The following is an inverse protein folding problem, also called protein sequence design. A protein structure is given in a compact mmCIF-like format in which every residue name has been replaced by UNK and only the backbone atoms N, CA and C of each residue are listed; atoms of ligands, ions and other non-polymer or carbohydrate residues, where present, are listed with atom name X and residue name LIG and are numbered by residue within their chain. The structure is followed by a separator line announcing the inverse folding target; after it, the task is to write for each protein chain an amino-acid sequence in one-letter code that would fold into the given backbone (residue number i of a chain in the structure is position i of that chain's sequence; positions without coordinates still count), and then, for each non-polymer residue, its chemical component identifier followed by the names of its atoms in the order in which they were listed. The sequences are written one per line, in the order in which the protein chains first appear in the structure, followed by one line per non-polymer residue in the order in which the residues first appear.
data_IF_956945190046
#
_entry.id   IF_956945190046
#
_cell.length_a   1.000
_cell.length_b   1.000
_cell.length_c   1.000
_cell.angle_alpha   90.00
_cell.angle_beta   90.00
_cell.angle_gamma   90.00
#
_symmetry.space_group_name_H-M   'P 1'
#
loop_
_entity.id
_entity.type
_entity.pdbx_description
1 polymer ?
#
# COMPACT_ATOMS: atom_id res chain seq x y z
N UNK A 1 1.36 54.63 -52.59
CA UNK A 1 3.02 54.70 -52.24
C UNK A 1 2.92 53.87 -50.56
N UNK A 2 3.00 52.65 -50.52
CA UNK A 2 2.96 52.43 -49.07
C UNK A 2 3.86 51.23 -48.88
N UNK A 3 4.72 51.50 -48.49
CA UNK A 3 6.33 50.79 -48.07
C UNK A 3 5.39 49.53 -47.41
N UNK A 4 6.24 48.75 -47.12
CA UNK A 4 5.53 47.48 -46.54
C UNK A 4 6.92 46.58 -45.90
N UNK A 5 7.33 47.27 -45.00
CA UNK A 5 8.25 46.73 -43.76
C UNK A 5 8.19 44.93 -43.50
N UNK A 6 9.04 44.29 -44.33
CA UNK A 6 9.15 42.79 -44.36
C UNK A 6 10.32 43.12 -42.97
N UNK A 7 10.11 42.09 -41.96
CA UNK A 7 11.13 41.78 -41.08
C UNK A 7 11.56 40.76 -41.15
N UNK A 8 12.64 40.60 -41.69
CA UNK A 8 13.11 38.92 -41.83
C UNK A 8 13.66 38.58 -40.46
N UNK A 9 12.70 37.28 -39.71
CA UNK A 9 13.43 36.79 -39.01
C UNK A 9 14.48 35.49 -39.39
N UNK A 10 15.85 36.32 -38.82
CA UNK A 10 16.76 35.06 -38.92
C UNK A 10 17.14 33.86 -37.56
N UNK A 11 16.36 33.37 -38.65
CA UNK A 11 16.45 31.88 -37.73
C UNK A 11 17.87 31.19 -37.46
N UNK A 12 18.38 31.89 -36.58
CA UNK A 12 19.77 31.23 -36.12
C UNK A 12 20.41 31.66 -34.76
N UNK A 13 19.52 31.34 -33.92
CA UNK A 13 19.40 31.06 -32.26
C UNK A 13 19.34 29.45 -32.00
N UNK A 14 20.84 28.85 -32.42
CA UNK A 14 20.64 27.20 -31.79
C UNK A 14 20.53 27.59 -30.57
N UNK A 15 19.86 27.67 -29.45
CA UNK A 15 20.26 26.93 -28.12
C UNK A 15 20.62 25.94 -28.00
N UNK A 16 21.88 25.80 -27.82
CA UNK A 16 22.43 24.55 -27.82
C UNK A 16 22.45 23.82 -26.11
N UNK A 17 21.83 23.59 -25.56
CA UNK A 17 21.83 23.10 -24.33
C UNK A 17 22.80 22.05 -24.24
N UNK A 18 23.63 22.15 -23.16
CA UNK A 18 24.72 20.79 -22.74
C UNK A 18 23.97 19.95 -22.59
N UNK A 19 23.45 18.51 -24.09
CA UNK A 19 22.90 17.54 -23.97
C UNK A 19 23.81 16.25 -22.59
N UNK A 20 23.07 16.19 -21.29
CA UNK A 20 23.85 15.73 -20.70
C UNK A 20 23.14 14.20 -20.57
N UNK A 21 22.81 13.70 -21.70
CA UNK A 21 21.90 12.76 -21.95
C UNK A 21 22.63 12.00 -23.65
N UNK A 22 23.88 11.18 -23.76
CA UNK A 22 24.38 10.70 -25.00
C UNK A 22 23.09 10.30 -26.24
N UNK A 23 23.07 10.53 -27.36
CA UNK A 23 22.03 9.93 -28.28
C UNK A 23 22.70 8.47 -28.83
N UNK A 24 21.30 7.79 -27.75
CA UNK A 24 22.03 5.96 -28.17
C UNK A 24 21.51 5.09 -26.45
N UNK A 25 20.72 5.84 -25.91
CA UNK A 25 20.29 5.13 -24.83
C UNK A 25 19.33 4.58 -25.07
N UNK A 26 19.07 3.06 -25.70
CA UNK A 26 18.50 2.19 -25.97
C UNK A 26 17.59 1.40 -24.46
N UNK A 27 16.70 1.79 -25.44
CA UNK A 27 15.70 1.02 -24.49
C UNK A 27 15.91 -0.24 -23.87
N UNK A 28 16.12 -0.58 -22.65
CA UNK A 28 16.50 -1.84 -21.50
C UNK A 28 15.77 -3.17 -22.73
N UNK A 29 16.42 -3.77 -22.42
CA UNK A 29 16.14 -5.29 -22.87
C UNK A 29 15.23 -5.95 -21.68
N UNK A 30 14.12 -6.67 -22.12
CA UNK A 30 13.05 -7.49 -21.33
C UNK A 30 13.72 -8.49 -20.16
N UNK A 31 15.85 -8.49 -20.40
CA UNK A 31 16.26 -9.26 -18.75
C UNK A 31 16.33 -8.11 -18.08
N UNK A 32 16.09 -6.51 -17.95
CA UNK A 32 16.94 -6.20 -17.39
C UNK A 32 16.06 -5.36 -16.03
N UNK A 33 14.21 -6.20 -17.05
CA UNK A 33 13.10 -5.63 -16.41
C UNK A 33 12.89 -7.07 -14.78
N UNK A 34 14.32 -7.90 -14.35
CA UNK A 34 13.82 -8.89 -13.44
C UNK A 34 13.69 -8.49 -12.65
N UNK A 35 13.06 -8.16 -11.58
CA UNK A 35 12.97 -8.24 -9.84
C UNK A 35 14.80 -8.50 -9.44
N UNK A 36 14.67 -8.11 -9.04
CA UNK A 36 16.30 -8.97 -8.17
C UNK A 36 15.80 -10.02 -7.45
N UNK A 37 16.49 -11.63 -7.02
CA UNK A 37 16.22 -12.53 -6.39
C UNK A 37 15.85 -12.12 -4.47
N UNK A 38 14.32 -12.43 -4.89
CA UNK A 38 14.48 -11.90 -3.40
C UNK A 38 14.22 -13.48 -2.62
N UNK A 39 15.01 -13.10 -1.20
CA UNK A 39 15.12 -15.00 -0.62
C UNK A 39 13.58 -14.94 -0.34
N UNK A 40 13.20 -16.25 -0.39
CA UNK A 40 11.75 -16.69 -0.41
C UNK A 40 12.29 -17.87 0.95
N UNK A 41 13.06 -17.99 1.77
CA UNK A 41 12.89 -18.08 2.77
C UNK A 41 12.71 -17.36 3.71
N UNK A 42 12.31 -17.45 5.09
CA UNK A 42 11.67 -17.28 6.29
C UNK A 42 13.08 -16.54 6.88
N UNK A 43 13.31 -15.78 7.62
CA UNK A 43 14.61 -15.44 8.21
C UNK A 43 13.48 -16.23 9.71
N UNK A 44 14.15 -17.11 10.35
CA UNK A 44 13.66 -17.98 11.57
C UNK A 44 13.99 -16.99 12.68
N UNK A 45 14.61 -16.03 12.65
CA UNK A 45 14.90 -15.26 14.34
C UNK A 45 13.15 -14.57 14.24
N UNK A 46 12.59 -15.22 15.23
CA UNK A 46 11.18 -14.54 16.18
C UNK A 46 9.96 -14.39 14.88
N UNK A 47 9.87 -16.16 14.62
CA UNK A 47 8.29 -16.26 14.23
C UNK A 47 7.35 -16.63 14.99
N UNK A 48 6.68 -15.67 15.71
CA UNK A 48 5.56 -16.05 16.79
C UNK A 48 4.67 -15.44 16.34
N UNK A 49 3.41 -16.10 15.45
CA UNK A 49 2.55 -15.51 14.69
C UNK A 49 1.66 -15.20 15.91
N UNK A 50 1.48 -16.08 16.87
CA UNK A 50 0.64 -16.23 18.01
C UNK A 50 0.20 -14.70 18.67
N UNK A 51 1.10 -13.59 18.72
CA UNK A 51 0.83 -12.31 19.04
C UNK A 51 -0.04 -11.48 17.28
N UNK A 52 0.02 -11.92 16.60
CA UNK A 52 -0.59 -11.52 15.14
C UNK A 52 -1.94 -11.95 14.63
N UNK A 53 -2.30 -12.73 15.93
CA UNK A 53 -3.47 -13.65 15.19
C UNK A 53 -4.75 -13.53 16.40
N UNK A 54 -5.76 -12.91 16.81
CA UNK A 54 -6.78 -12.84 17.25
C UNK A 54 -8.12 -14.01 16.86
N UNK A 55 -8.82 -14.15 18.19
CA UNK A 55 -9.97 -14.92 18.21
C UNK A 55 -11.36 -13.98 18.14
N UNK A 56 -12.13 -14.10 17.28
CA UNK A 56 -13.26 -13.13 17.78
C UNK A 56 -14.67 -14.17 18.02
N UNK A 57 -15.56 -13.50 18.67
CA UNK A 57 -16.26 -13.96 19.23
C UNK A 57 -17.55 -12.54 19.32
N UNK A 58 -18.52 -12.99 17.62
CA UNK A 58 -18.97 -12.25 17.83
C UNK A 58 -20.66 -12.61 18.32
N UNK A 59 -21.67 -11.54 18.64
CA UNK A 59 -23.01 -11.62 18.96
C UNK A 59 -23.97 -10.93 18.03
N UNK A 60 -24.69 -11.49 17.70
CA UNK A 60 -25.42 -10.64 16.02
C UNK A 60 -27.22 -10.59 17.11
N UNK A 61 -27.43 -12.01 18.18
CA UNK A 61 -28.71 -11.48 18.90
C UNK A 61 -29.22 -13.36 19.08
N UNK A 62 -28.72 -14.24 18.03
CA UNK A 62 -29.53 -15.48 17.46
C UNK A 62 -28.38 -16.43 18.24
N UNK A 63 -27.13 -15.77 19.13
CA UNK A 63 -26.48 -16.38 19.51
C UNK A 63 -25.27 -16.33 19.10
N UNK A 64 -24.52 -17.11 20.06
CA UNK A 64 -22.32 -16.84 20.05
C UNK A 64 -22.01 -17.15 18.02
N UNK A 65 -20.68 -16.85 17.87
CA UNK A 65 -20.19 -17.51 16.69
C UNK A 65 -19.03 -16.81 16.69
N UNK A 66 -17.96 -17.56 16.28
CA UNK A 66 -16.72 -17.41 16.16
C UNK A 66 -16.11 -17.26 15.15
N UNK A 67 -15.26 -16.68 14.80
CA UNK A 67 -14.16 -16.33 13.69
C UNK A 67 -12.86 -15.91 14.50
N UNK A 68 -12.11 -15.33 13.37
CA UNK A 68 -10.36 -15.08 13.13
C UNK A 68 -10.50 -13.71 12.87
N UNK A 69 -9.61 -13.04 13.30
CA UNK A 69 -8.64 -11.79 12.19
C UNK A 69 -7.07 -11.95 13.06
N UNK A 70 -6.84 -11.00 12.20
CA UNK A 70 -4.92 -10.48 12.29
C UNK A 70 -4.79 -9.38 12.61
N UNK A 71 -3.68 -8.89 12.83
CA UNK A 71 -2.79 -7.60 13.49
C UNK A 71 -2.49 -7.54 11.63
N UNK A 72 -2.18 -5.98 11.03
CA UNK A 72 -1.36 -5.70 9.82
C UNK A 72 -1.05 -4.48 10.82
N UNK A 73 0.48 -4.10 9.86
CA UNK A 73 0.90 -2.90 10.97
C UNK A 73 0.62 -1.54 9.79
N UNK A 74 -0.16 -1.23 9.78
CA UNK A 74 -0.60 -0.13 8.91
C UNK A 74 0.51 1.30 9.44
N UNK A 75 0.98 1.92 8.90
CA UNK A 75 1.37 3.14 9.35
C UNK A 75 0.09 4.37 9.94
N UNK A 76 -0.71 3.48 11.19
CA UNK A 76 -1.83 4.33 11.42
C UNK A 76 -1.45 4.80 12.74
N UNK A 77 -1.09 5.65 13.62
CA UNK A 77 -1.24 6.60 14.40
C UNK A 77 -2.22 6.68 15.62
N UNK A 78 -3.49 6.21 15.26
CA UNK A 78 -4.82 6.04 16.41
C UNK A 78 -4.86 4.50 16.19
N UNK A 79 -4.90 3.95 15.78
CA UNK A 79 -5.39 2.57 15.77
C UNK A 79 -4.27 1.14 15.75
N UNK A 80 -4.47 0.43 16.29
CA UNK A 80 -3.71 -1.00 15.64
C UNK A 80 -4.73 -1.61 15.02
N UNK A 81 -4.95 -2.27 14.23
CA UNK A 81 -5.89 -2.36 12.95
C UNK A 81 -6.08 -4.40 12.71
N UNK A 82 -7.08 -4.83 12.66
CA UNK A 82 -7.13 -5.92 12.81
C UNK A 82 -7.73 -6.28 11.52
N UNK A 83 -7.75 -7.41 10.13
CA UNK A 83 -8.08 -7.71 9.18
C UNK A 83 -9.34 -8.96 9.29
N UNK A 84 -10.37 -9.26 9.09
CA UNK A 84 -11.27 -10.09 9.37
C UNK A 84 -11.87 -10.29 7.98
N UNK A 85 -12.59 -11.56 8.33
CA UNK A 85 -14.10 -11.73 6.67
C UNK A 85 -15.07 -10.87 7.46
N UNK A 86 -15.63 -9.88 6.74
CA UNK A 86 -16.88 -9.29 6.69
C UNK A 86 -18.05 -10.53 7.14
N UNK A 87 -18.13 -11.12 7.22
CA UNK A 87 -19.36 -12.10 7.72
C UNK A 87 -19.18 -12.07 9.57
N UNK A 88 -17.98 -12.09 9.55
CA UNK A 88 -17.56 -12.05 11.41
C UNK A 88 -18.07 -10.46 11.93
N UNK A 89 -18.33 -9.62 10.70
CA UNK A 89 -18.94 -8.18 11.47
C UNK A 89 -20.59 -8.11 10.84
N UNK A 90 -21.12 -8.44 10.20
CA UNK A 90 -22.59 -8.89 10.20
C UNK A 90 -22.61 -10.09 9.32
N UNK A 91 -24.12 -10.49 9.88
CA UNK A 91 -24.75 -11.84 9.63
C UNK A 91 -25.62 -12.08 7.88
N UNK A 92 -26.30 -13.15 7.62
CA UNK A 92 -26.49 -12.91 6.23
C UNK A 92 -28.28 -11.87 6.36
N UNK A 93 -28.56 -11.76 7.60
CA UNK A 93 -29.62 -10.70 8.05
C UNK A 93 -29.54 -9.75 7.62
N UNK A 94 -28.44 -8.87 7.64
CA UNK A 94 -27.78 -7.91 7.80
C UNK A 94 -27.70 -7.39 9.12
N UNK A 95 -28.02 -8.48 10.25
CA UNK A 95 -27.93 -8.12 11.30
C UNK A 95 -26.34 -7.52 11.81
N UNK A 96 -25.70 -6.39 12.07
CA UNK A 96 -24.24 -5.98 12.69
C UNK A 96 -24.14 -6.85 13.61
N UNK A 97 -22.73 -7.00 14.16
CA UNK A 97 -22.14 -7.46 15.50
C UNK A 97 -22.66 -6.64 16.61
N UNK A 98 -23.53 -7.08 17.36
CA UNK A 98 -23.81 -5.83 18.33
C UNK A 98 -22.64 -6.38 19.60
N UNK A 99 -21.99 -7.61 19.95
CA UNK A 99 -21.51 -7.36 20.95
C UNK A 99 -20.45 -8.20 20.20
N UNK A 100 -19.38 -7.29 19.78
CA UNK A 100 -17.69 -7.89 18.95
C UNK A 100 -16.77 -7.84 20.53
N UNK A 101 -16.03 -8.93 20.70
CA UNK A 101 -14.93 -9.77 21.56
C UNK A 101 -13.97 -9.93 20.98
N UNK A 102 -12.27 -9.38 20.86
CA UNK A 102 -10.94 -9.49 20.67
C UNK A 102 -10.52 -10.43 21.31
N UNK A 103 -10.24 -11.37 21.24
CA UNK A 103 -9.29 -12.29 22.80
C UNK A 103 -7.62 -12.08 21.79
N UNK A 104 -6.72 -11.73 22.30
CA UNK A 104 -5.16 -11.73 22.13
C UNK A 104 -4.91 -13.22 22.60
N UNK A 105 -3.52 -13.84 22.06
CA UNK A 105 -2.93 -15.21 22.74
C UNK A 105 -2.33 -14.06 24.30
N UNK A 106 -2.28 -15.04 25.14
CA UNK A 106 -1.88 -14.72 26.39
C UNK A 106 -0.02 -14.72 26.39
N UNK A 107 0.58 -14.04 27.14
CA UNK A 107 1.87 -14.39 27.23
C UNK A 107 2.33 -15.69 28.12
N UNK A 108 2.99 -16.41 27.67
CA UNK A 108 3.44 -17.46 28.52
C UNK A 108 3.94 -17.23 29.78
N UNK A 109 4.45 -16.39 30.11
CA UNK A 109 4.99 -15.68 31.30
C UNK A 109 4.07 -15.50 32.45
N UNK A 110 2.48 -15.56 32.49
CA UNK A 110 1.81 -15.71 32.97
C UNK A 110 1.15 -17.05 33.65
N UNK A 111 2.22 -18.44 33.09
CA UNK A 111 1.89 -19.64 33.05
C UNK A 111 2.73 -19.78 34.42
N UNK A 112 3.34 -19.40 34.63
CA UNK A 112 4.89 -19.90 35.80
C UNK A 112 4.42 -19.45 37.11
N UNK A 113 3.93 -19.28 37.78
CA UNK A 113 3.57 -18.57 39.32
C UNK A 113 2.36 -19.14 39.71
N UNK A 114 1.56 -19.86 39.05
CA UNK A 114 0.39 -20.29 39.66
C UNK A 114 0.36 -21.60 40.01
N UNK A 115 1.03 -22.09 40.83
CA UNK A 115 0.75 -23.56 41.38
C UNK A 115 -0.91 -23.79 41.95
N UNK A 116 -1.80 -24.67 41.37
CA UNK A 116 -2.78 -25.67 41.86
C UNK A 116 -4.00 -24.71 42.23
N UNK A 117 -4.78 -23.89 41.56
CA UNK A 117 -5.46 -23.32 42.11
C UNK A 117 -6.46 -21.86 41.00
N UNK A 118 -6.01 -22.05 40.11
CA UNK A 118 -6.75 -20.64 39.40
C UNK A 118 -7.95 -21.04 38.21
N UNK A 119 -8.84 -21.29 38.10
CA UNK A 119 -9.91 -22.20 37.76
C UNK A 119 -10.59 -20.94 37.00
N UNK A 120 -10.33 -20.01 37.07
CA UNK A 120 -11.27 -18.51 36.44
C UNK A 120 -10.53 -17.27 35.72
N UNK A 121 -8.65 -17.96 35.44
CA UNK A 121 -8.52 -16.78 34.87
C UNK A 121 -9.13 -16.10 33.72
N UNK A 122 -10.12 -15.73 33.19
CA UNK A 122 -10.56 -15.22 32.22
C UNK A 122 -10.08 -14.46 31.29
N UNK A 123 -9.51 -14.67 29.76
CA UNK A 123 -9.07 -13.97 28.95
C UNK A 123 -10.15 -12.69 28.99
N UNK A 124 -9.52 -11.17 29.40
CA UNK A 124 -10.01 -10.28 28.93
C UNK A 124 -10.56 -9.97 27.76
N UNK A 125 -11.18 -9.44 27.01
CA UNK A 125 -11.69 -9.00 25.57
C UNK A 125 -10.82 -7.70 25.47
N UNK A 126 -9.97 -7.76 24.25
CA UNK A 126 -9.27 -6.50 23.67
C UNK A 126 -10.48 -5.07 23.60
N UNK A 127 -10.81 -4.25 24.13
CA UNK A 127 -11.66 -3.12 23.91
C UNK A 127 -11.29 -2.72 22.36
N UNK A 128 -13.06 -2.96 21.83
CA UNK A 128 -12.98 -2.50 20.33
C UNK A 128 -13.32 -1.09 20.29
N UNK A 129 -12.41 -0.34 19.63
CA UNK A 129 -13.07 1.29 19.63
C UNK A 129 -13.94 1.38 17.91
N UNK A 130 -14.29 0.02 17.28
CA UNK A 130 -14.99 0.04 16.12
C UNK A 130 -15.07 -0.56 14.79
N UNK A 131 -15.60 -0.70 13.96
CA UNK A 131 -15.31 -1.89 12.47
C UNK A 131 -15.67 -0.95 11.46
N UNK A 132 -15.11 -1.44 10.40
CA UNK A 132 -15.35 -1.28 9.00
C UNK A 132 -16.40 -2.74 7.77
N UNK A 133 -17.00 -2.78 7.52
CA UNK A 133 -17.31 -3.82 6.53
C UNK A 133 -17.07 -3.24 4.76
N UNK A 134 -16.81 -3.92 4.59
CA UNK A 134 -16.59 -3.50 2.47
C UNK A 134 -17.96 -3.11 2.56
N UNK A 135 -18.13 -2.35 2.13
CA UNK A 135 -19.53 -1.70 1.21
C UNK A 135 -20.11 -2.69 0.40
N UNK A 136 -19.44 -3.05 -0.55
CA UNK A 136 -19.62 -3.55 -1.32
C UNK A 136 -20.00 -5.45 -1.41
N UNK A 137 -19.76 -5.51 -0.23
CA UNK A 137 -20.44 -6.95 0.78
C UNK A 137 -21.79 -6.66 1.01
N UNK A 138 -21.97 -5.50 1.70
CA UNK A 138 -23.26 -4.77 2.25
C UNK A 138 -24.07 -4.79 0.99
N UNK A 139 -23.74 -4.48 0.27
CA UNK A 139 -24.53 -4.42 -1.02
C UNK A 139 -24.91 -5.76 -2.08
N UNK A 140 -23.97 -6.59 -1.94
CA UNK A 140 -24.41 -7.66 -2.26
C UNK A 140 -25.76 -8.37 -1.18
N UNK A 141 -25.15 -7.93 -0.27
CA UNK A 141 -26.14 -8.96 1.05
C UNK A 141 -27.78 -8.22 0.67
N UNK A 142 -27.68 -6.93 0.16
CA UNK A 142 -28.74 -6.20 0.00
C UNK A 142 -29.80 -6.71 -1.23
N UNK A 143 -28.88 -6.80 -2.29
CA UNK A 143 -29.33 -7.41 -3.56
C UNK A 143 -29.92 -9.31 -3.44
N UNK A 144 -29.16 -9.71 -2.98
CA UNK A 144 -29.76 -11.13 -2.23
C UNK A 144 -30.84 -11.36 -1.45
N UNK A 145 -31.24 -10.38 -0.97
CA UNK A 145 -32.65 -10.48 0.08
C UNK A 145 -33.73 -10.22 -1.23
N UNK A 146 -33.30 -9.33 -2.00
CA UNK A 146 -34.46 -8.48 -3.33
C UNK A 146 -34.48 -9.46 -4.19
N UNK A 147 -33.71 -10.15 -4.37
CA UNK A 147 -34.09 -11.35 -5.71
C UNK A 147 -34.98 -12.52 -5.54
N UNK A 148 -35.97 -12.28 -6.24
CA UNK A 148 -37.02 -13.59 -6.87
C UNK A 148 -36.01 -14.94 -7.59
N UNK A 149 -35.13 -14.31 -8.25
CA UNK A 149 -34.16 -14.59 -9.32
C UNK A 149 -32.77 -14.16 -9.38
N UNK A 150 -32.01 -15.12 -9.31
CA UNK A 150 -30.37 -15.36 -9.73
C UNK A 150 -29.53 -14.41 -9.31
N UNK A 151 -29.74 -13.84 -8.00
CA UNK A 151 -28.91 -13.30 -7.59
C UNK A 151 -27.64 -13.30 -7.43
N UNK A 152 -26.08 -12.36 -6.92
CA UNK A 152 -25.07 -12.62 -7.26
C UNK A 152 -24.58 -13.86 -7.44
N UNK A 153 -23.46 -14.46 -8.13
CA UNK A 153 -22.94 -15.93 -7.83
C UNK A 153 -22.28 -15.48 -6.26
N UNK A 154 -22.21 -16.48 -5.84
CA UNK A 154 -21.66 -16.53 -4.59
C UNK A 154 -19.93 -16.73 -4.58
N UNK A 155 -19.45 -16.80 -5.79
CA UNK A 155 -18.58 -16.66 -6.23
C UNK A 155 -17.41 -14.91 -5.67
N UNK A 156 -18.83 -13.81 -6.43
CA UNK A 156 -18.28 -12.77 -5.77
C UNK A 156 -18.55 -12.00 -4.64
N UNK A 157 -19.27 -12.77 -3.82
CA UNK A 157 -19.94 -12.35 -2.72
C UNK A 157 -18.08 -12.35 -1.45
N UNK A 158 -17.41 -13.72 -1.72
CA UNK A 158 -16.69 -14.10 -1.30
C UNK A 158 -15.51 -13.25 -1.91
N UNK A 159 -15.33 -12.48 -2.83
CA UNK A 159 -14.50 -11.41 -3.40
C UNK A 159 -14.16 -10.02 -1.99
N UNK A 160 -15.47 -9.54 -1.80
CA UNK A 160 -15.52 -8.45 -1.17
C UNK A 160 -15.82 -9.08 0.56
N UNK A 161 -15.43 -9.84 1.03
CA UNK A 161 -16.19 -10.60 2.49
C UNK A 161 -14.98 -10.37 3.23
N UNK A 162 -14.74 -9.16 3.22
CA UNK A 162 -13.78 -8.24 4.06
C UNK A 162 -14.09 -6.90 4.93
N UNK A 163 -13.33 -7.02 6.48
CA UNK A 163 -13.53 -5.56 6.87
C UNK A 163 -12.45 -5.70 8.42
N UNK A 164 -12.46 -4.76 8.57
CA UNK A 164 -11.65 -4.06 9.87
C UNK A 164 -12.16 -4.07 11.40
N UNK A 165 -11.18 -4.11 11.91
CA UNK A 165 -11.93 -3.80 13.32
C UNK A 165 -10.59 -3.00 14.09
N UNK A 166 -11.00 -2.08 14.75
CA UNK A 166 -10.00 -0.98 15.37
C UNK A 166 -9.81 -1.13 16.70
N UNK A 167 -8.69 -0.97 17.21
CA UNK A 167 -8.45 -1.56 18.69
C UNK A 167 -7.70 -0.20 18.96
N UNK A 168 -7.71 0.98 19.91
CA UNK A 168 -7.05 1.81 20.27
C UNK A 168 -5.19 1.95 20.05
N UNK A 169 -4.70 2.41 20.06
CA UNK A 169 -3.39 2.47 19.73
C UNK A 169 -2.80 2.27 21.01
N UNK A 170 -2.24 1.23 21.75
CA UNK A 170 -1.46 0.88 23.22
C UNK A 170 -0.35 0.18 23.19
N UNK A 171 1.35 1.26 23.80
CA UNK A 171 1.97 1.61 23.59
C UNK A 171 2.07 0.24 24.63
N UNK A 172 1.61 -0.40 25.51
CA UNK A 172 1.98 -1.06 26.72
C UNK A 172 1.46 -2.60 25.94
N UNK A 173 0.49 -2.48 24.99
CA UNK A 173 0.12 -4.03 24.44
C UNK A 173 1.11 -3.98 23.21
N UNK A 174 1.97 -3.60 23.41
CA UNK A 174 2.33 -3.64 21.77
C UNK A 174 3.41 -4.89 21.13
N UNK A 175 3.56 -5.59 22.34
CA UNK A 175 4.83 -6.97 22.05
C UNK A 175 3.08 -8.12 21.96
N UNK A 176 2.21 -8.01 22.86
CA UNK A 176 1.19 -8.48 21.86
C UNK A 176 0.26 -8.56 20.65
N UNK A 177 0.03 -7.35 20.20
CA UNK A 177 -0.71 -6.60 19.16
C UNK A 177 0.82 -6.57 17.94
N UNK A 178 1.04 -7.79 17.52
CA UNK A 178 2.34 -7.95 16.48
C UNK A 178 1.73 -8.00 14.98
N UNK A 179 1.55 -6.89 14.17
CA UNK A 179 1.12 -6.79 13.08
C UNK A 179 2.13 -7.56 11.82
N UNK A 180 1.15 -8.45 10.69
CA UNK A 180 2.00 -9.02 9.77
C UNK A 180 2.11 -8.06 9.03
N UNK A 181 2.75 -8.39 8.09
CA UNK A 181 3.32 -7.55 6.92
C UNK A 181 2.46 -8.06 5.73
N UNK A 182 2.82 -6.98 4.42
CA UNK A 182 1.80 -7.10 3.66
C UNK A 182 2.59 -5.93 2.40
N UNK A 183 2.54 -6.58 0.90
CA UNK A 183 2.80 -6.07 -0.22
C UNK A 183 2.40 -5.90 -1.50
N UNK A 184 1.87 -5.13 -1.64
CA UNK A 184 0.85 -4.68 -2.50
C UNK A 184 1.35 -4.95 -4.23
N UNK A 185 2.56 -4.90 -4.38
CA UNK A 185 3.50 -6.13 -5.56
C UNK A 185 2.60 -7.21 -5.09
N UNK A 186 2.44 -7.75 -4.17
CA UNK A 186 1.92 -9.22 -4.37
C UNK A 186 0.36 -9.58 -4.85
N UNK A 187 0.01 -8.50 -5.06
CA UNK A 187 -1.44 -7.97 -5.86
C UNK A 187 -1.69 -9.08 -7.15
N UNK A 188 -0.87 -8.67 -8.28
CA UNK A 188 -0.27 -9.40 -9.15
C UNK A 188 0.06 -10.75 -9.03
N UNK A 189 -0.51 -11.48 -9.80
CA UNK A 189 -0.29 -12.52 -10.90
C UNK A 189 0.60 -13.00 -10.92
N UNK A 190 1.68 -11.96 -11.51
CA UNK A 190 3.14 -12.27 -11.96
C UNK A 190 4.10 -12.65 -10.53
N UNK A 191 3.77 -11.70 -9.74
CA UNK A 191 4.61 -11.61 -8.16
C UNK A 191 4.09 -12.52 -7.15
N UNK A 192 2.74 -13.52 -7.31
CA UNK A 192 2.50 -15.05 -7.15
C UNK A 192 3.39 -16.07 -7.26
N UNK A 193 3.66 -16.14 -9.13
CA UNK A 193 4.00 -17.67 -9.45
C UNK A 193 5.48 -17.99 -9.19
N UNK A 194 6.20 -16.93 -8.25
CA UNK A 194 7.40 -17.35 -7.30
C UNK A 194 7.10 -18.35 -6.31
N UNK A 195 5.69 -18.27 -5.58
CA UNK A 195 5.55 -18.53 -4.40
C UNK A 195 4.50 -19.63 -4.25
N UNK A 196 5.03 -21.07 -4.04
CA UNK A 196 3.96 -21.62 -4.50
C UNK A 196 2.73 -22.59 -3.32
N UNK A 197 3.22 -21.97 -1.79
CA UNK A 197 2.57 -22.08 -0.91
C UNK A 197 2.18 -20.95 -0.29
N UNK A 198 0.62 -21.47 -0.05
CA UNK A 198 0.22 -20.28 0.85
C UNK A 198 -0.08 -20.89 2.50
N UNK A 199 0.16 -20.27 3.27
CA UNK A 199 0.01 -20.51 4.99
C UNK A 199 -1.45 -19.50 5.34
N UNK A 200 -2.31 -20.53 6.39
CA UNK A 200 -3.41 -20.12 7.03
C UNK A 200 -3.12 -20.15 8.51
N UNK A 201 -3.44 -19.40 9.35
CA UNK A 201 -3.30 -19.41 10.68
C UNK A 201 -4.51 -18.68 11.39
N UNK A 202 -5.16 -19.91 12.23
CA UNK A 202 -6.70 -19.26 12.64
C UNK A 202 -7.40 -20.31 13.73
N UNK A 203 -8.29 -19.77 14.51
CA UNK A 203 -9.03 -20.68 15.20
C UNK A 203 -10.10 -20.91 15.07
N UNK A 204 -9.94 -22.53 15.16
CA UNK A 204 -11.00 -23.91 14.83
C UNK A 204 -11.54 -23.65 15.77
N UNK A 205 -13.06 -24.43 15.43
CA UNK A 205 -14.34 -24.78 16.19
C UNK A 205 -15.10 -23.51 17.25
N UNK A 206 -15.73 -23.69 17.56
CA UNK A 206 -16.57 -23.14 18.34
C UNK A 206 -16.76 -22.58 19.63
N UNK A 207 -15.52 -22.59 20.17
CA UNK A 207 -15.47 -22.56 21.38
C UNK A 207 -13.58 -21.67 21.84
N UNK A 208 -14.06 -20.68 22.89
CA UNK A 208 -12.99 -20.27 23.05
C UNK A 208 -11.49 -20.73 23.70
N UNK A 209 -12.16 -22.08 24.11
CA UNK A 209 -10.58 -22.95 24.02
C UNK A 209 -9.81 -23.66 23.32
N UNK A 210 -10.37 -23.35 22.28
CA UNK A 210 -9.79 -24.31 20.83
C UNK A 210 -8.44 -23.88 20.92
N UNK A 211 -7.40 -24.50 19.94
CA UNK A 211 -6.17 -23.76 19.68
C UNK A 211 -6.18 -22.88 18.57
N UNK A 212 -5.05 -22.19 18.46
CA UNK A 212 -4.65 -21.67 17.23
C UNK A 212 -4.17 -23.27 16.13
N UNK A 213 -4.37 -22.88 15.02
CA UNK A 213 -4.04 -24.01 14.01
C UNK A 213 -3.30 -23.16 12.77
N UNK A 214 -2.26 -23.95 12.38
CA UNK A 214 -1.84 -23.45 11.25
C UNK A 214 -1.64 -24.49 10.41
N UNK A 215 -1.92 -24.15 9.04
CA UNK A 215 -2.28 -25.01 7.79
C UNK A 215 -1.32 -24.57 6.43
N UNK A 216 -1.11 -25.00 5.78
CA UNK A 216 -0.43 -25.36 4.22
C UNK A 216 -1.04 -25.62 3.30
N UNK A 217 -0.49 -24.71 2.35
CA UNK A 217 -0.93 -26.06 0.89
C UNK A 217 -0.94 -25.10 -0.66
N UNK A 218 -0.91 -25.60 -1.89
CA UNK A 218 -0.69 -24.88 -3.02
C UNK A 218 -1.53 -24.15 -3.11
N UNK A 219 -0.80 -22.85 -3.68
CA UNK A 219 -1.60 -22.02 -4.28
C UNK A 219 -2.44 -22.65 -5.64
N UNK A 220 -3.80 -22.21 -5.97
CA UNK A 220 -3.82 -22.26 -7.53
C UNK A 220 -4.72 -21.23 -7.66
N UNK A 221 -4.05 -21.26 -9.18
CA UNK A 221 -3.95 -19.62 -10.42
C UNK A 221 -5.13 -19.10 -9.96
N UNK A 222 -5.25 -17.83 -9.09
CA UNK A 222 -6.20 -16.90 -8.60
C UNK A 222 -6.80 -16.45 -9.50
N UNK A 223 -7.86 -16.30 -9.25
CA UNK A 223 -9.16 -14.94 -9.58
C UNK A 223 -8.55 -13.79 -9.44
N UNK A 224 -9.22 -12.55 -10.05
CA UNK A 224 -9.08 -11.07 -10.08
C UNK A 224 -8.46 -10.37 -8.23
N UNK A 225 -9.78 -10.88 -7.85
CA UNK A 225 -10.10 -10.54 -6.17
C UNK A 225 -10.48 -11.66 -5.52
N UNK A 226 -9.53 -12.59 -5.31
CA UNK A 226 -9.91 -13.93 -4.86
C UNK A 226 -8.56 -15.00 -4.95
N UNK A 227 -8.03 -15.45 -3.59
CA UNK A 227 -6.53 -15.98 -3.44
C UNK A 227 -7.25 -17.81 -3.40
N UNK A 228 -7.24 -18.54 -4.08
CA UNK A 228 -7.19 -20.04 -4.08
C UNK A 228 -6.30 -21.05 -3.58
N UNK A 229 -6.79 -22.35 -2.14
CA UNK A 229 -5.47 -22.53 -2.37
C UNK A 229 -5.64 -23.62 -1.30
N UNK A 230 -5.13 -24.71 -1.41
CA UNK A 230 -5.42 -26.30 -0.88
C UNK A 230 -4.93 -26.42 0.71
N UNK A 231 -4.87 -25.46 1.88
CA UNK A 231 -4.38 -25.37 3.14
C UNK A 231 -5.72 -25.92 3.53
N UNK A 232 -6.03 -26.98 4.40
CA UNK A 232 -6.92 -27.13 4.90
C UNK A 232 -7.11 -26.38 5.73
N UNK A 233 -8.50 -25.79 5.86
CA UNK A 233 -9.23 -25.08 6.84
C UNK A 233 -10.57 -25.67 7.69
N UNK A 234 -11.35 -25.49 9.14
CA UNK A 234 -12.11 -25.38 9.39
C UNK A 234 -13.02 -24.19 10.12
N UNK A 235 -13.95 -24.60 10.57
CA UNK A 235 -15.13 -23.21 11.23
C UNK A 235 -14.54 -22.57 12.38
N UNK A 236 -14.87 -21.34 11.94
CA UNK A 236 -14.30 -20.48 13.19
C UNK A 236 -12.53 -19.87 12.40
N UNK A 237 -12.42 -20.10 11.49
CA UNK A 237 -11.09 -19.90 10.58
C UNK A 237 -11.54 -18.63 9.80
N UNK A 238 -12.33 -18.44 9.64
CA UNK A 238 -12.89 -17.28 9.09
C UNK A 238 -12.16 -16.31 9.33
N UNK A 239 -11.82 -15.26 8.39
CA UNK A 239 -11.11 -14.21 8.60
C UNK A 239 -9.63 -14.58 9.26
N UNK A 240 -8.78 -15.38 8.78
CA UNK A 240 -7.78 -15.85 9.01
C UNK A 240 -6.33 -15.18 8.05
N UNK A 241 -5.88 -14.79 8.29
CA UNK A 241 -4.44 -14.35 7.28
C UNK A 241 -4.09 -15.39 6.23
N UNK A 242 -4.35 -15.26 5.09
CA UNK A 242 -3.55 -16.11 4.15
C UNK A 242 -1.91 -15.49 4.14
N UNK A 243 -0.83 -16.01 3.98
CA UNK A 243 0.58 -15.49 4.05
C UNK A 243 1.34 -16.38 3.38
N UNK A 244 2.57 -15.90 2.41
CA UNK A 244 3.62 -16.26 1.59
C UNK A 244 4.95 -15.63 2.54
N UNK A 245 5.68 -16.20 2.58
CA UNK A 245 7.44 -16.06 2.81
C UNK A 245 7.69 -15.04 1.72
N UNK A 246 7.97 -13.79 2.43
CA UNK A 246 8.01 -12.89 0.64
C UNK A 246 9.55 -12.35 1.52
N UNK A 247 11.04 -11.96 1.03
CA UNK A 247 11.62 -11.17 1.42
C UNK A 247 12.23 -11.34 3.22
N UNK A 248 12.29 -12.69 3.65
CA UNK A 248 12.53 -13.21 4.79
C UNK A 248 11.50 -13.15 5.84
N UNK A 249 9.99 -12.42 5.67
CA UNK A 249 8.83 -12.25 6.60
C UNK A 249 7.57 -13.28 5.64
N UNK A 250 6.52 -12.84 6.77
CA UNK A 250 5.60 -13.49 6.41
C UNK A 250 4.37 -11.93 5.96
N UNK A 251 4.19 -12.17 4.51
CA UNK A 251 3.36 -11.08 3.68
C UNK A 251 2.20 -11.54 3.94
N UNK A 252 0.73 -11.20 4.04
CA UNK A 252 -0.14 -11.17 3.95
C UNK A 252 -0.65 -10.73 2.46
N UNK A 253 -1.19 -12.17 1.49
CA UNK A 253 -2.07 -12.11 0.52
C UNK A 253 -3.28 -11.86 0.44
N UNK A 254 -4.16 -12.34 1.04
CA UNK A 254 -5.62 -12.52 1.77
C UNK A 254 -6.10 -12.93 2.90
N UNK A 255 -7.40 -12.52 2.74
CA UNK A 255 -8.20 -12.77 3.76
C UNK A 255 -9.26 -14.36 4.02
N UNK A 256 -8.79 -15.47 4.47
CA UNK A 256 -9.35 -16.59 4.49
C UNK A 256 -11.05 -15.96 4.83
N UNK A 257 -12.08 -16.79 4.07
CA UNK A 257 -13.51 -16.51 4.40
C UNK A 257 -14.45 -17.63 3.56
N UNK A 258 -13.61 -18.92 2.95
CA UNK A 258 -14.36 -19.81 2.20
C UNK A 258 -13.89 -20.90 1.86
N UNK A 259 -14.89 -22.44 2.95
CA UNK A 259 -14.05 -23.02 2.69
C UNK A 259 -14.42 -24.13 0.86
N UNK A 260 -13.57 -25.00 0.68
CA UNK A 260 -14.01 -25.71 -0.36
C UNK A 260 -15.29 -26.59 -0.53
N UNK A 261 -15.57 -25.67 -1.42
CA UNK A 261 -17.16 -26.12 -1.86
C UNK A 261 -16.98 -27.47 -2.35
N UNK A 262 -16.13 -28.25 -3.12
CA UNK A 262 -16.14 -30.00 -3.23
C UNK A 262 -14.23 -30.48 -2.87
N UNK A 263 -14.70 -31.57 -2.64
CA UNK A 263 -14.08 -32.01 -1.78
C UNK A 263 -11.90 -31.94 -2.73
N UNK A 264 -12.01 -31.74 -3.94
CA UNK A 264 -11.33 -31.41 -4.70
C UNK A 264 -10.66 -29.97 -5.01
N UNK A 265 -11.61 -28.97 -5.08
CA UNK A 265 -11.53 -27.46 -4.87
C UNK A 265 -11.00 -26.97 -3.57
N UNK A 266 -9.93 -25.69 -3.71
CA UNK A 266 -9.46 -25.34 -2.54
C UNK A 266 -10.22 -24.42 -1.61
N UNK A 267 -9.81 -24.06 -0.55
CA UNK A 267 -10.16 -23.05 0.62
C UNK A 267 -9.50 -21.56 -0.68
N UNK A 268 -10.98 -20.53 -0.10
CA UNK A 268 -10.58 -19.25 -0.49
C UNK A 268 -10.52 -18.43 0.48
N UNK A 269 -9.90 -17.11 -0.33
CA UNK A 269 -10.01 -15.99 0.73
C UNK A 269 -9.94 -14.75 -0.17
N UNK A 270 -10.34 -13.45 0.21
CA UNK A 270 -10.59 -12.19 -0.68
C UNK A 270 -9.14 -11.56 -0.42
N UNK A 271 -8.93 -11.51 -1.71
CA UNK A 271 -7.64 -11.10 -2.07
C UNK A 271 -7.09 -9.45 -1.85
N UNK A 272 -6.02 -9.43 -1.03
CA UNK A 272 -5.29 -8.04 -0.84
C UNK A 272 -5.11 -7.32 -2.63
N UNK A 273 -6.05 -7.12 -3.36
CA UNK A 273 -5.44 -6.58 -4.39
C UNK A 273 -5.67 -4.81 -4.06
N UNK A 274 -5.13 -4.21 -5.38
CA UNK A 274 -5.56 -2.40 -5.21
C UNK A 274 -6.05 -1.74 -4.16
N UNK A 275 -7.69 -2.19 -4.98
CA UNK A 275 -9.19 -1.98 -4.70
C UNK A 275 -9.21 -2.07 -3.03
N UNK A 276 -9.39 -2.82 -2.28
CA UNK A 276 -9.62 -3.42 -1.03
C UNK A 276 -8.13 -2.68 -0.46
N UNK A 277 -7.43 -2.53 -1.32
CA UNK A 277 -6.74 -2.37 0.39
C UNK A 277 -6.46 -0.43 0.14
N UNK A 278 -6.80 0.10 -0.47
CA UNK A 278 -7.19 1.72 -1.42
C UNK A 278 -8.47 1.92 -0.08
N UNK A 279 -9.45 1.02 -0.14
CA UNK A 279 -10.71 1.20 0.60
C UNK A 279 -10.12 1.30 1.71
N UNK A 280 -9.13 0.31 2.38
CA UNK A 280 -8.57 0.27 3.60
C UNK A 280 -7.79 1.23 4.19
N UNK A 281 -7.22 1.83 3.02
CA UNK A 281 -6.44 3.48 3.48
C UNK A 281 -7.08 4.40 3.92
N UNK A 282 -8.43 4.49 3.12
CA UNK A 282 -9.49 5.12 2.89
C UNK A 282 -10.18 5.31 4.38
N UNK A 283 -10.26 4.03 5.06
CA UNK A 283 -10.78 4.05 6.42
C UNK A 283 -9.73 4.34 7.50
N UNK A 284 -8.83 4.13 7.10
CA UNK A 284 -7.60 4.62 8.36
C UNK A 284 -7.00 5.65 8.37
N UNK A 285 -7.43 6.68 7.10
CA UNK A 285 -6.68 8.32 7.17
C UNK A 285 -5.62 7.92 6.88
N UNK A 286 -4.39 6.85 5.94
CA UNK A 286 -3.15 6.84 5.84
C UNK A 286 -3.16 6.93 4.20
N UNK A 287 -1.99 7.04 3.91
CA UNK A 287 -1.66 7.85 2.25
C UNK A 287 -2.16 8.95 2.04
N UNK A 288 -1.82 9.30 0.76
CA UNK A 288 -2.18 10.75 -0.07
C UNK A 288 -2.54 10.45 -1.35
N UNK A 289 -4.07 10.86 -1.29
CA UNK A 289 -4.95 9.93 -2.38
C UNK A 289 -5.22 11.80 -3.13
N UNK A 290 -5.31 11.58 -4.71
CA UNK A 290 -5.29 12.92 -5.57
C UNK A 290 -4.14 14.14 -5.29
N UNK A 291 -3.05 13.61 -4.73
CA UNK A 291 -2.04 14.92 -3.88
C UNK A 291 -1.38 14.66 -4.91
N UNK A 292 -0.39 16.12 -5.33
CA UNK A 292 0.42 16.64 -5.49
C UNK A 292 2.07 16.47 -4.84
N UNK A 293 2.81 16.24 -5.61
CA UNK A 293 4.17 16.70 -4.70
C UNK A 293 5.02 17.77 -5.26
N UNK A 294 4.96 18.87 -4.22
CA UNK A 294 5.75 20.45 -4.57
C UNK A 294 6.52 20.46 -3.47
N UNK A 295 7.76 21.06 -4.56
CA UNK A 295 8.61 21.88 -3.90
C UNK A 295 8.31 23.01 -4.00
N UNK A 296 8.20 24.13 -2.91
CA UNK A 296 7.60 25.01 -2.33
C UNK A 296 8.56 26.30 -2.93
N UNK A 297 8.10 27.43 -3.02
CA UNK A 297 9.17 28.94 -4.22
C UNK A 297 9.56 28.95 -2.26
N UNK A 298 10.39 30.10 -3.14
CA UNK A 298 11.35 30.73 -2.12
C UNK A 298 10.82 32.05 -2.13
N UNK A 299 11.34 32.87 -1.52
CA UNK A 299 10.86 34.84 -1.19
C UNK A 299 11.23 35.49 -2.74
N UNK A 300 12.15 35.11 -3.42
CA UNK A 300 12.19 35.74 -4.57
C UNK A 300 12.12 34.85 -5.73
N UNK A 301 11.74 33.78 -5.89
CA UNK A 301 11.04 32.99 -6.64
C UNK A 301 9.85 32.12 -6.21
N UNK A 302 8.48 33.12 -6.07
CA UNK A 302 7.61 32.47 -5.51
C UNK A 302 6.87 31.28 -5.91
N UNK A 303 6.72 31.10 -7.43
CA UNK A 303 6.64 29.81 -7.97
C UNK A 303 7.06 28.53 -7.35
N UNK A 304 5.84 27.65 -7.33
CA UNK A 304 6.55 26.30 -6.83
C UNK A 304 6.73 25.52 -8.14
N UNK A 305 7.46 24.25 -7.67
CA UNK A 305 7.79 22.89 -9.20
C UNK A 305 7.31 22.02 -8.37
N UNK A 306 5.74 21.76 -9.35
CA UNK A 306 5.77 20.10 -8.90
C UNK A 306 6.26 18.97 -9.83
N UNK A 307 6.52 17.77 -9.27
CA UNK A 307 6.50 16.35 -10.54
C UNK A 307 5.91 16.10 -11.59
N UNK A 308 5.88 16.46 -12.75
CA UNK A 308 4.67 16.04 -13.62
C UNK A 308 5.37 15.15 -14.35
N UNK A 309 4.05 14.37 -15.36
CA UNK A 309 4.18 13.63 -16.53
C UNK A 309 3.70 14.39 -17.83
N UNK A 310 4.26 13.73 -18.35
CA UNK A 310 3.26 14.25 -20.07
C UNK A 310 3.33 13.31 -20.68
N UNK A 311 2.52 13.71 -21.75
CA UNK A 311 1.69 12.11 -23.11
C UNK A 311 2.65 12.06 -23.81
N UNK A 312 3.74 12.82 -24.41
CA UNK A 312 4.40 12.87 -25.50
C UNK A 312 6.13 12.75 -24.87
N UNK A 313 6.39 12.82 -23.37
CA UNK A 313 7.50 12.42 -22.74
C UNK A 313 7.68 11.40 -21.80
N UNK A 314 9.07 10.69 -22.18
CA UNK A 314 9.17 9.24 -21.38
C UNK A 314 9.30 9.12 -20.15
N UNK A 315 9.92 10.63 -19.66
CA UNK A 315 10.30 10.63 -18.01
C UNK A 315 9.92 11.76 -17.20
N UNK A 316 9.59 11.92 -16.28
CA UNK A 316 9.31 12.76 -14.98
C UNK A 316 9.81 13.99 -15.72
N UNK A 317 9.30 15.38 -15.55
CA UNK A 317 9.42 16.23 -15.67
C UNK A 317 8.89 17.29 -14.85
N UNK A 318 8.95 18.34 -14.64
CA UNK A 318 8.82 20.02 -13.54
C UNK A 318 7.53 20.47 -14.34
N UNK A 319 6.64 21.01 -13.74
CA UNK A 319 5.52 22.21 -14.01
C UNK A 319 5.78 23.08 -12.69
N UNK A 320 5.90 24.46 -13.41
CA UNK A 320 6.56 25.68 -12.23
C UNK A 320 5.23 26.02 -12.21
N UNK A 321 4.67 27.05 -11.84
CA UNK A 321 3.32 27.78 -11.68
C UNK A 321 3.19 27.55 -9.78
N UNK A 322 1.49 28.66 -9.48
CA UNK A 322 1.34 28.64 -8.40
C UNK A 322 0.84 27.21 -8.12
N UNK A 323 -0.13 27.16 -6.54
CA UNK A 323 -1.19 26.01 -6.20
C UNK A 323 -2.33 26.04 -6.99
N UNK A 324 -2.72 27.16 -7.66
CA UNK A 324 -3.98 27.42 -8.45
C UNK A 324 -3.74 26.26 -9.92
N UNK A 325 -2.83 27.34 -10.35
CA UNK A 325 -2.66 27.26 -11.65
C UNK A 325 -2.17 25.06 -11.81
N UNK A 326 -1.51 24.87 -10.67
CA UNK A 326 -1.25 23.11 -10.52
C UNK A 326 -2.56 22.60 -10.54
N UNK A 327 -3.59 22.72 -9.46
CA UNK A 327 -4.92 22.03 -9.58
C UNK A 327 -5.75 22.24 -10.88
N UNK A 328 -5.45 23.35 -12.33
CA UNK A 328 -6.27 23.09 -13.35
C UNK A 328 -5.34 22.04 -14.14
N UNK A 329 -3.59 21.78 -13.94
CA UNK A 329 -3.49 20.59 -14.26
C UNK A 329 -3.56 19.04 -14.24
N UNK A 330 -3.80 18.21 -15.25
CA UNK A 330 -4.21 16.45 -15.16
C UNK A 330 -2.92 15.96 -14.80
N UNK A 331 -1.45 16.87 -15.00
CA UNK A 331 -0.30 15.99 -15.25
C UNK A 331 0.86 16.13 -13.83
N UNK A 332 -0.09 16.39 -12.50
CA UNK A 332 0.84 16.59 -10.92
C UNK A 332 0.39 16.16 -9.89
N UNK A 333 -0.68 15.05 -10.76
CA UNK A 333 -1.57 14.39 -9.43
C UNK A 333 -0.89 12.83 -9.40
N UNK A 334 -1.44 12.64 -8.09
CA UNK A 334 -0.97 11.04 -7.86
C UNK A 334 -1.61 10.49 -6.64
N UNK A 335 -1.76 9.30 -6.54
CA UNK A 335 -2.13 8.61 -5.08
C UNK A 335 -0.50 7.77 -4.91
N UNK A 336 -0.80 8.00 -3.77
CA UNK A 336 0.75 8.09 -2.63
C UNK A 336 0.65 7.22 -1.41
N UNK A 337 0.74 5.88 -1.61
CA UNK A 337 -0.01 4.85 -0.99
C UNK A 337 1.32 4.16 -0.44
N UNK A 338 1.20 3.64 1.37
CA UNK A 338 2.01 2.84 1.71
C UNK A 338 2.23 1.63 1.32
N UNK A 339 2.78 0.94 0.19
CA UNK A 339 2.84 -0.22 -0.79
C UNK A 339 3.35 -1.34 -0.05
N UNK A 340 4.30 -1.72 0.74
CA UNK A 340 5.00 -2.47 1.45
C UNK A 340 5.30 -2.11 3.00
N UNK A 341 4.27 -2.74 3.87
CA UNK A 341 4.27 -2.94 4.97
C UNK A 341 4.92 -3.75 5.79
N UNK A 342 6.07 -3.69 6.03
CA UNK A 342 6.71 -4.61 7.52
C UNK A 342 6.00 -5.20 8.85
N UNK A 343 6.30 -6.72 8.86
CA UNK A 343 6.05 -6.74 10.19
C UNK A 343 6.57 -6.36 11.10
N UNK A 344 5.85 -5.77 12.20
CA UNK A 344 6.16 -4.90 13.71
C UNK A 344 7.22 -5.02 13.65
N UNK A 345 7.80 -6.36 14.30
CA UNK A 345 9.02 -7.12 14.70
C UNK A 345 10.42 -6.59 13.91
N UNK A 346 10.21 -6.32 12.62
CA UNK A 346 10.94 -6.19 12.34
C UNK A 346 11.62 -4.69 12.14
N UNK A 347 11.26 -3.70 12.95
CA UNK A 347 11.64 -2.88 12.84
C UNK A 347 11.49 -1.75 11.38
N UNK A 348 11.01 -2.25 10.71
CA UNK A 348 11.46 -1.74 9.07
C UNK A 348 10.60 -1.03 9.71
N UNK A 349 10.78 0.42 8.27
CA UNK A 349 10.10 1.33 7.42
C UNK A 349 9.22 1.07 6.65
N UNK A 350 7.89 1.28 7.02
CA UNK A 350 6.83 1.20 5.32
C UNK A 350 7.61 2.63 4.35
N UNK A 351 7.07 1.45 3.30
CA UNK A 351 7.58 2.08 2.09
C UNK A 351 6.23 2.08 1.13
N UNK A 352 6.53 3.41 0.69
CA UNK A 352 5.45 4.37 0.08
C UNK A 352 5.70 3.75 -2.04
N UNK A 353 4.81 4.05 -2.81
CA UNK A 353 4.47 3.98 -4.08
C UNK A 353 3.96 5.02 -4.69
N UNK A 354 4.39 5.53 -5.60
CA UNK A 354 3.56 6.63 -6.71
C UNK A 354 2.55 6.33 -7.59
N UNK A 355 1.21 7.04 -7.68
CA UNK A 355 0.68 5.97 -8.24
C UNK A 355 -0.10 7.08 -9.41
N UNK A 356 0.55 7.41 -10.22
CA UNK A 356 0.23 8.73 -11.15
C UNK A 356 -1.41 8.51 -11.90
N UNK A 357 -2.13 9.82 -11.52
CA UNK A 357 -3.35 9.88 -12.20
C UNK A 357 -3.50 10.23 -13.47
N UNK A 358 -3.46 8.91 -14.30
CA UNK A 358 -3.30 9.25 -15.42
C UNK A 358 -4.62 10.13 -16.48
N UNK A 359 -4.32 11.38 -17.02
CA UNK A 359 -5.46 12.11 -17.70
C UNK A 359 -6.07 10.43 -18.66
N UNK A 360 -7.47 10.76 -18.90
CA UNK A 360 -8.38 9.62 -19.62
C UNK A 360 -7.90 10.11 -21.29
N UNK A 361 -7.50 11.38 -21.34
CA UNK A 361 -7.24 11.35 -22.57
C UNK A 361 -5.81 10.56 -23.48
N UNK A 362 -5.21 9.75 -22.56
CA UNK A 362 -3.74 9.14 -22.62
C UNK A 362 -3.71 7.81 -22.74
N UNK A 363 -3.15 7.26 -23.90
CA UNK A 363 -3.49 6.18 -25.44
C UNK A 363 -3.11 4.83 -24.17
N UNK A 364 -1.74 5.01 -23.39
CA UNK A 364 -1.70 3.76 -22.64
C UNK A 364 -2.20 3.28 -21.33
N UNK A 365 -3.32 3.50 -20.97
CA UNK A 365 -3.83 3.18 -19.32
C UNK A 365 -3.10 2.45 -18.81
N UNK A 366 -2.32 1.47 -19.01
CA UNK A 366 -1.59 0.64 -17.80
C UNK A 366 -0.31 1.01 -17.17
N UNK A 367 0.07 2.33 -17.74
CA UNK A 367 1.04 2.09 -17.16
C UNK A 367 0.81 3.84 -16.11
N UNK A 368 1.24 3.80 -15.17
CA UNK A 368 0.37 3.93 -13.87
C UNK A 368 1.72 4.54 -12.60
N UNK A 369 2.66 3.43 -12.91
CA UNK A 369 3.66 3.49 -11.70
C UNK A 369 4.67 4.15 -11.82
N UNK A 370 5.13 5.13 -10.81
CA UNK A 370 6.12 5.74 -10.66
C UNK A 370 7.57 4.53 -10.76
N UNK A 371 8.28 4.84 -11.27
CA UNK A 371 9.99 3.90 -11.07
C UNK A 371 10.61 5.10 -11.12
N UNK A 372 11.49 5.37 -10.02
CA UNK A 372 12.37 6.14 -9.90
C UNK A 372 14.33 5.20 -10.56
N UNK A 373 14.68 6.11 -11.42
CA UNK A 373 15.62 5.88 -11.88
C UNK A 373 16.44 6.53 -11.49
N UNK A 374 17.79 6.76 -10.17
CA UNK A 374 18.28 7.71 -9.60
C UNK A 374 19.87 7.53 -10.70
N UNK A 375 20.19 6.30 -11.45
CA UNK A 375 21.31 6.51 -12.11
C UNK A 375 21.12 6.68 -13.46
N UNK A 376 20.60 7.70 -13.79
CA UNK A 376 19.66 7.66 -15.14
C UNK A 376 18.95 9.64 -14.86
N UNK A 377 19.38 9.77 -13.44
CA UNK A 377 18.37 11.29 -13.29
C UNK A 377 17.44 11.90 -13.26
N UNK A 378 16.48 10.13 -13.74
CA UNK A 378 14.65 10.61 -14.07
C UNK A 378 14.05 9.67 -13.10
N UNK A 379 12.69 10.07 -13.56
CA UNK A 379 11.30 9.32 -13.27
C UNK A 379 10.61 8.75 -14.33
N UNK A 380 10.20 7.48 -14.35
CA UNK A 380 9.56 7.13 -15.27
C UNK A 380 8.19 6.78 -14.68
N UNK A 381 6.98 6.12 -15.74
CA UNK A 381 5.78 5.59 -15.69
C UNK A 381 5.81 4.34 -16.45
N UNK A 382 5.50 2.86 -15.12
CA UNK A 382 5.69 1.46 -15.48
C UNK A 382 4.01 1.00 -15.07
N UNK A 383 3.62 0.08 -15.67
CA UNK A 383 2.66 -0.72 -15.68
C UNK A 383 2.74 -1.90 -14.34
N UNK A 384 3.65 -2.08 -13.53
CA UNK A 384 3.50 -2.91 -12.56
C UNK A 384 4.85 -2.52 -11.81
N UNK A 385 4.23 -2.80 -10.16
CA UNK A 385 4.83 -2.72 -9.38
C UNK A 385 5.88 -3.42 -8.95
N UNK A 386 7.00 -2.66 -8.48
CA UNK A 386 8.13 -3.31 -8.05
C UNK A 386 9.21 -3.00 -7.47
N UNK A 387 9.98 -3.22 -6.50
CA UNK A 387 10.74 -2.60 -5.25
C UNK A 387 11.27 -1.29 -6.05
N UNK A 388 11.69 -0.93 -7.29
CA UNK A 388 12.43 0.05 -7.61
C UNK A 388 11.24 0.81 -7.58
N UNK A 389 9.90 0.61 -7.72
CA UNK A 389 9.24 1.81 -7.66
C UNK A 389 8.80 2.39 -5.90
N UNK A 390 9.31 1.89 -5.03
CA UNK A 390 9.36 1.90 -3.64
C UNK A 390 9.95 2.99 -3.48
N UNK A 391 9.16 4.00 -1.93
CA UNK A 391 10.62 4.54 -1.14
C UNK A 391 10.06 5.40 -0.28
N UNK A 392 11.11 5.97 0.70
CA UNK A 392 10.41 6.30 2.07
C UNK A 392 10.03 7.52 2.33
N UNK A 393 9.09 7.58 2.82
CA UNK A 393 8.71 8.84 3.18
C UNK A 393 9.26 9.60 4.46
N UNK A 394 10.23 10.53 4.55
CA UNK A 394 10.81 10.98 6.19
C UNK A 394 10.23 12.38 6.22
N UNK A 395 9.40 12.56 7.85
CA UNK A 395 9.05 13.79 8.10
C UNK A 395 10.35 14.50 8.44
N UNK A 396 10.19 15.35 8.18
CA UNK A 396 11.46 16.86 9.01
C UNK A 396 10.05 18.27 9.25
N UNK A 397 10.45 18.28 10.38
CA UNK A 397 9.76 19.71 11.37
C UNK A 397 10.80 20.87 10.95
N UNK A 398 10.11 21.47 10.32
CA UNK A 398 11.40 22.81 10.34
C UNK A 398 11.60 23.82 11.16
N UNK A 399 12.28 24.82 11.50
CA UNK A 399 12.37 25.43 12.54
C UNK A 399 11.16 26.43 12.98
N UNK A 400 10.04 26.67 11.75
CA UNK A 400 8.38 27.30 11.57
C UNK A 400 7.98 26.54 12.12
N UNK A 401 7.87 25.48 12.45
CA UNK A 401 6.59 24.33 12.78
C UNK A 401 6.28 23.75 11.98
N UNK A 402 6.51 23.94 10.77
CA UNK A 402 5.90 23.40 9.38
C UNK A 402 6.87 22.15 8.80
N UNK A 403 5.52 21.06 8.21
CA UNK A 403 6.15 19.95 8.35
C UNK A 403 6.86 20.06 7.14
N UNK A 404 7.58 19.07 6.19
CA UNK A 404 7.80 19.06 4.82
C UNK A 404 8.31 17.24 5.10
N UNK A 405 8.35 17.32 3.87
CA UNK A 405 8.86 15.25 3.51
C UNK A 405 10.07 15.35 2.62
N UNK A 406 10.73 14.33 2.46
CA UNK A 406 12.26 13.71 1.77
C UNK A 406 11.33 12.60 1.09
N UNK A 407 11.66 12.67 -0.19
CA UNK A 407 11.64 11.49 -1.08
C UNK A 407 12.80 10.58 -1.01
N UNK A 408 12.81 9.50 -0.21
CA UNK A 408 14.16 8.80 -0.34
C UNK A 408 13.61 7.56 -1.25
N UNK A 409 14.91 6.94 -1.99
CA UNK A 409 14.70 5.87 -2.85
C UNK A 409 15.88 4.65 -2.53
N UNK A 410 15.69 3.90 -1.66
CA UNK A 410 16.23 2.68 -1.35
C UNK A 410 17.29 2.20 -2.14
N UNK A 411 18.45 2.44 -1.93
CA UNK A 411 19.56 1.85 -3.12
C UNK A 411 19.28 -0.19 -3.43
N UNK A 412 18.91 -0.26 -3.95
CA UNK A 412 18.91 -1.91 -4.50
C UNK A 412 20.37 -2.44 -4.22
N UNK A 413 20.56 -3.86 -3.20
CA UNK A 413 21.24 -4.59 -2.50
C UNK A 413 22.26 -3.66 -1.29
N UNK A 414 22.12 -2.34 -1.50
CA UNK A 414 22.72 -2.00 -0.12
C UNK A 414 21.63 -1.21 1.37
N UNK A 415 21.94 -2.22 2.09
CA UNK A 415 20.79 -1.73 3.56
C UNK A 415 21.39 -0.14 3.69
N UNK A 416 20.28 0.59 4.16
CA UNK A 416 20.81 1.86 4.70
C UNK A 416 20.59 2.58 3.63
N UNK A 417 21.45 2.80 2.47
CA UNK A 417 21.54 3.71 1.69
C UNK A 417 20.54 3.88 0.73
N UNK A 418 20.24 5.37 0.77
CA UNK A 418 19.12 6.16 0.31
C UNK A 418 19.77 7.13 -0.83
N UNK A 419 19.35 6.96 -1.96
CA UNK A 419 18.70 8.05 -2.94
C UNK A 419 18.07 9.57 -2.77
N UNK A 420 17.91 10.60 -2.49
CA UNK A 420 16.89 11.57 -2.29
C UNK A 420 16.38 12.01 -3.51
N UNK A 421 15.44 12.23 -3.71
CA UNK A 421 14.22 12.91 -4.87
C UNK A 421 14.85 14.26 -4.71
N UNK A 422 14.95 14.87 -5.73
CA UNK A 422 15.31 16.73 -5.74
C UNK A 422 14.45 17.33 -7.14
N UNK A 423 13.87 18.43 -6.98
CA UNK A 423 13.01 19.02 -8.17
C UNK A 423 13.75 20.58 -7.62
N UNK A 424 14.32 20.97 -9.21
CA UNK A 424 14.93 22.47 -9.02
C UNK A 424 13.71 23.64 -10.49
N UNK A 425 14.66 24.27 -10.96
CA UNK A 425 13.20 25.55 -11.31
C UNK A 425 14.25 26.05 -12.29
N UNK A 426 15.53 25.29 -12.64
CA UNK A 426 16.76 25.89 -13.94
C UNK A 426 16.78 27.10 -13.84
N UNK A 427 16.86 27.67 -12.65
CA UNK A 427 16.70 29.38 -12.25
C UNK A 427 15.55 29.84 -13.08
N UNK A 428 14.57 29.74 -13.72
CA UNK A 428 13.27 30.29 -14.45
C UNK A 428 12.72 31.76 -12.73
N UNK A 429 12.53 32.66 -13.70
CA UNK A 429 11.98 33.69 -13.06
C UNK A 429 10.56 33.61 -13.40
N UNK A 430 9.60 34.72 -12.62
CA UNK A 430 7.87 34.45 -13.19
C UNK A 430 8.25 35.22 -14.50
N UNK A 431 8.75 36.14 -14.94
CA UNK A 431 8.44 36.49 -16.53
C UNK A 431 9.02 35.10 -17.49
N UNK A 432 9.42 34.29 -17.29
CA UNK A 432 10.20 32.72 -17.68
C UNK A 432 8.60 32.12 -17.89
N UNK A 433 7.84 32.19 -16.69
CA UNK A 433 6.57 31.73 -16.58
C UNK A 433 5.45 32.06 -17.43
N UNK A 434 5.45 33.51 -16.97
CA UNK A 434 4.25 34.01 -17.87
C UNK A 434 4.86 34.05 -19.45
N UNK A 435 5.68 34.12 -20.07
CA UNK A 435 5.83 33.46 -21.02
C UNK A 435 5.78 32.07 -21.51
N UNK A 436 5.34 31.02 -20.42
CA UNK A 436 4.67 30.17 -20.63
C UNK A 436 5.63 29.22 -20.69
N UNK A 437 6.85 29.43 -20.09
CA UNK A 437 8.42 28.40 -19.33
C UNK A 437 8.26 27.83 -18.54
N UNK A 438 6.45 27.38 -18.40
CA UNK A 438 6.19 26.18 -17.15
C UNK A 438 6.46 25.00 -16.85
N UNK A 439 7.52 24.29 -18.18
CA UNK A 439 7.83 22.78 -18.52
C UNK A 439 9.35 22.60 -18.78
N UNK A 440 10.03 21.75 -18.17
CA UNK A 440 11.14 21.29 -18.42
C UNK A 440 11.66 20.01 -17.17
N UNK A 441 13.30 19.81 -17.78
CA UNK A 441 13.58 18.55 -17.10
C UNK A 441 13.90 18.61 -15.75
N UNK A 442 13.35 18.88 -14.65
CA UNK A 442 13.92 19.36 -13.82
C UNK A 442 13.65 18.22 -12.01
N UNK A 443 14.13 17.27 -12.55
CA UNK A 443 14.23 15.99 -11.73
C UNK A 443 15.22 15.37 -11.62
N UNK A 444 15.83 15.59 -10.39
CA UNK A 444 17.41 14.92 -10.46
C UNK A 444 17.45 14.09 -8.94
N UNK A 445 18.42 13.57 -8.72
CA UNK A 445 18.66 12.46 -7.53
C UNK A 445 20.10 13.23 -6.78
N UNK A 446 19.88 12.93 -5.49
CA UNK A 446 21.52 12.59 -4.51
C UNK A 446 21.44 11.65 -3.91
N UNK A 447 23.09 11.58 -3.31
CA UNK A 447 22.81 10.58 -1.94
C UNK A 447 22.33 11.25 -0.81
N UNK A 448 21.22 10.97 -0.09
CA UNK A 448 21.08 11.09 0.85
C UNK A 448 22.56 11.36 1.84
N UNK A 449 21.89 12.19 2.66
CA UNK A 449 22.97 12.96 3.49
C UNK A 449 23.93 14.16 2.60
N UNK A 450 24.54 14.06 1.72
CA UNK A 450 25.29 14.68 1.28
C UNK A 450 24.50 16.02 0.94
N UNK A 451 25.35 17.16 1.06
CA UNK A 451 25.12 18.91 1.43
C UNK A 451 25.89 19.08 0.21
N UNK A 452 26.32 18.47 -0.45
CA UNK A 452 27.43 19.09 -1.84
C UNK A 452 26.32 20.11 -2.65
N UNK A 453 26.94 20.38 -3.03
CA UNK A 453 26.08 21.54 -4.45
C UNK A 453 25.55 20.53 -5.74
N UNK A 454 25.01 20.17 -5.01
CA UNK A 454 23.33 19.56 -5.93
C UNK A 454 22.43 20.04 -6.21
N UNK A 455 21.65 20.49 -7.23
CA UNK A 455 20.65 21.68 -7.38
C UNK A 455 19.35 20.70 -7.21
N UNK A 456 18.28 21.85 -6.87
CA UNK A 456 16.96 21.73 -6.42
C UNK A 456 16.91 21.37 -4.94
N UNK A 457 15.41 21.67 -4.85
CA UNK A 457 15.08 21.74 -3.82
C UNK A 457 14.52 19.83 -2.71
N UNK A 458 14.95 19.64 -1.97
CA UNK A 458 14.84 18.40 -0.95
C UNK A 458 13.58 18.24 -0.37
N UNK A 459 12.75 19.12 -0.09
CA UNK A 459 11.85 19.61 0.93
C UNK A 459 10.59 19.76 0.20
N UNK A 460 9.62 18.58 -0.07
CA UNK A 460 8.43 19.10 -0.20
C UNK A 460 7.00 18.98 0.57
N UNK A 461 6.20 19.78 -0.12
CA UNK A 461 5.11 19.35 0.45
C UNK A 461 4.05 18.18 -0.13
N UNK A 462 3.05 17.87 0.42
CA UNK A 462 2.03 16.65 -0.10
C UNK A 462 1.09 17.86 -0.15
N UNK A 463 0.75 18.16 -1.29
CA UNK A 463 -0.69 19.42 -1.36
C UNK A 463 -1.89 18.70 -1.97
#
# INVERSE_FOLDING_TARGET
MLYRLGIEFSSDTIMEYPRIIAPGAVHRSRTENQQPDVNKGLDKASFDLKNSIVRLQCDFGEGLTYGTGFFVNFPCTTYDVILTAAHNLINNQKVTVQDLKVFCAKPEKSRKNNGEGAENDGIEPEPVAGFKICPRYIEILEAESNAADKGPKASEKGSYDYGIILLAKDKSKESNRQGLGLNLGLSSPVNLQGSKVANVCGYGGTSLSSPLQHSSGSIKTSGKQCVEYKAPTEQGMSGSPVWIPYGGHPMVVGIHNMRPKIKTGGSRGTKITEEVFRTICAWLGIGFFGRRLCAIGKKNKPHNTYLSFFQHSDFAKVFLGSSEEATNQDNVTFDIMPTTIFPKWTGRQVLYAFKFHRPSAWSDEKKCWVEWQPKQQRAILVDTLKDVNLVRLDEKTLKTGKKRRLVLIPTPGAQGRFQELRLYDDDRDEDDIEDGMTEFAGVSFGEWGDKGDMVGSRLFVIE
#
